data_IF_563483429534
#
_entry.id   IF_563483429534
#
_cell.length_a   1.000
_cell.length_b   1.000
_cell.length_c   1.000
_cell.angle_alpha   90.00
_cell.angle_beta   90.00
_cell.angle_gamma   90.00
#
_symmetry.space_group_name_H-M   'P 1'
#
loop_
_entity.id
_entity.type
_entity.pdbx_description
1 polymer ?
#
# COMPACT_ATOMS: atom_id res chain seq x y z
N UNK A 1 13.64 -21.89 0.96
CA UNK A 1 13.85 -20.16 0.69
C UNK A 1 14.54 -19.15 1.81
N UNK A 2 14.25 -19.36 3.07
CA UNK A 2 14.70 -18.93 4.07
C UNK A 2 16.01 -18.84 4.27
N UNK A 3 16.64 -20.01 3.94
CA UNK A 3 17.75 -20.46 3.47
C UNK A 3 19.09 -19.96 2.14
N UNK A 4 17.75 -19.89 1.38
CA UNK A 4 18.20 -20.31 -0.02
C UNK A 4 18.35 -18.32 -0.67
N UNK A 5 17.29 -17.88 -0.19
CA UNK A 5 17.67 -16.17 -0.09
C UNK A 5 17.04 -15.41 1.11
N UNK A 6 18.02 -15.65 2.27
CA UNK A 6 18.09 -14.57 3.24
C UNK A 6 17.17 -13.14 2.85
N UNK A 7 18.06 -12.26 2.29
CA UNK A 7 17.45 -11.06 1.87
C UNK A 7 16.52 -10.82 1.07
N UNK A 8 15.27 -11.59 0.40
CA UNK A 8 13.64 -11.49 0.28
C UNK A 8 13.70 -11.62 1.82
N UNK A 9 13.66 -11.63 3.02
CA UNK A 9 12.76 -11.83 4.11
C UNK A 9 13.26 -10.49 5.01
N UNK A 10 12.54 -9.94 5.43
CA UNK A 10 12.42 -8.81 6.67
C UNK A 10 13.78 -9.43 7.72
N UNK A 11 14.87 -8.51 7.43
CA UNK A 11 16.04 -8.48 8.61
C UNK A 11 16.12 -7.73 9.89
N UNK A 12 16.44 -8.39 10.63
CA UNK A 12 16.52 -7.99 11.84
C UNK A 12 17.60 -6.92 12.35
N UNK A 13 18.51 -6.62 11.44
CA UNK A 13 19.53 -6.16 11.54
C UNK A 13 19.40 -4.59 10.96
N UNK A 14 18.01 -4.36 10.41
CA UNK A 14 18.13 -2.99 10.31
C UNK A 14 18.11 -1.88 11.21
N UNK A 15 18.76 -0.61 10.96
CA UNK A 15 19.19 -0.06 12.36
C UNK A 15 18.50 1.48 11.95
N UNK A 16 18.41 2.16 10.94
CA UNK A 16 17.82 3.04 10.32
C UNK A 16 16.11 2.92 10.24
N UNK A 17 15.32 3.87 10.82
CA UNK A 17 14.01 3.65 10.57
C UNK A 17 13.82 5.30 9.68
N UNK A 18 14.48 5.90 8.93
CA UNK A 18 14.11 7.54 8.58
C UNK A 18 13.82 7.17 7.42
N UNK A 19 12.38 7.17 6.99
CA UNK A 19 11.88 7.67 5.67
C UNK A 19 12.02 6.17 4.68
N UNK A 20 11.71 6.78 3.56
CA UNK A 20 11.89 5.82 2.27
C UNK A 20 13.06 6.10 1.52
N UNK A 21 13.77 6.04 1.45
CA UNK A 21 15.30 6.50 0.64
C UNK A 21 15.10 5.43 -0.79
N UNK A 22 15.30 6.14 -1.52
CA UNK A 22 15.28 5.68 -3.12
C UNK A 22 16.64 5.83 -3.60
N UNK A 23 17.19 4.73 -4.23
CA UNK A 23 18.63 5.19 -4.85
C UNK A 23 18.69 4.46 -6.02
N UNK A 24 19.42 5.09 -7.14
CA UNK A 24 19.54 4.53 -8.08
C UNK A 24 18.41 4.35 -9.68
N UNK A 25 16.88 4.27 -8.57
CA UNK A 25 15.87 4.38 -9.19
C UNK A 25 15.37 5.36 -10.50
N UNK A 26 14.07 5.06 -11.33
CA UNK A 26 13.37 6.18 -12.01
C UNK A 26 12.25 6.22 -10.97
N UNK A 27 11.54 7.95 -10.54
CA UNK A 27 10.64 8.17 -9.91
C UNK A 27 9.11 8.40 -10.92
N UNK A 28 8.06 7.89 -10.81
CA UNK A 28 6.87 8.08 -11.61
C UNK A 28 7.12 9.09 -12.22
N UNK A 29 6.71 9.28 -13.89
CA UNK A 29 6.27 10.61 -14.23
C UNK A 29 5.35 11.54 -13.65
N UNK A 30 5.72 12.85 -13.86
CA UNK A 30 4.37 13.48 -13.38
C UNK A 30 3.14 13.55 -14.38
N UNK A 31 3.35 12.64 -15.76
CA UNK A 31 2.10 12.98 -16.17
C UNK A 31 0.98 11.64 -16.30
N UNK A 32 1.40 10.95 -14.95
CA UNK A 32 0.50 9.81 -14.36
C UNK A 32 -0.08 10.45 -13.58
N UNK A 33 -1.74 10.59 -14.36
CA UNK A 33 -2.74 10.59 -13.23
C UNK A 33 -3.54 9.89 -12.33
N UNK A 34 -3.49 8.26 -13.05
CA UNK A 34 -3.95 7.54 -12.33
C UNK A 34 -3.31 6.38 -12.60
N UNK A 35 -3.22 5.86 -11.32
CA UNK A 35 -2.31 4.14 -11.31
C UNK A 35 -3.64 2.81 -10.85
N UNK A 36 -3.78 1.95 -10.97
CA UNK A 36 -4.45 0.87 -10.85
C UNK A 36 -3.79 -0.44 -10.28
N UNK A 37 -4.43 -0.40 -9.18
CA UNK A 37 -3.70 -2.10 -8.26
C UNK A 37 -5.46 -3.38 -8.36
N UNK A 38 -5.03 -4.33 -9.25
CA UNK A 38 -5.69 -5.95 -9.02
C UNK A 38 -5.45 -6.28 -7.53
N UNK A 39 -6.56 -6.98 -6.61
CA UNK A 39 -6.64 -7.90 -6.12
C UNK A 39 -7.40 -8.86 -5.88
N UNK A 40 -7.57 -10.27 -6.07
CA UNK A 40 -8.12 -11.28 -6.16
C UNK A 40 -9.55 -11.03 -4.86
N UNK A 41 -8.30 -11.03 -3.72
CA UNK A 41 -9.04 -10.56 -2.25
C UNK A 41 -9.71 -9.24 -2.12
N UNK A 42 -9.15 -8.51 -2.49
CA UNK A 42 -9.69 -6.65 -2.22
C UNK A 42 -10.57 -6.74 -1.47
N UNK A 43 -11.95 -7.17 -1.69
CA UNK A 43 -13.53 -6.91 -0.84
C UNK A 43 -13.09 -7.49 0.51
N UNK A 44 -11.99 -8.18 0.48
CA UNK A 44 -11.68 -8.76 2.37
C UNK A 44 -10.78 -8.17 2.90
N UNK A 45 -10.15 -6.90 2.67
CA UNK A 45 -9.16 -6.17 3.48
C UNK A 45 -9.67 -4.50 2.85
N UNK A 46 -10.06 -3.92 2.05
CA UNK A 46 -9.78 -2.99 1.22
C UNK A 46 -11.15 -1.80 2.39
N UNK A 47 -12.21 -2.46 2.67
CA UNK A 47 -13.03 -2.10 3.68
C UNK A 47 -12.65 -1.80 5.47
N UNK A 48 -11.66 -2.80 5.73
CA UNK A 48 -11.28 -2.90 6.96
C UNK A 48 -11.09 -1.14 7.80
N UNK A 49 -11.50 -1.52 9.15
CA UNK A 49 -11.17 -0.27 9.51
C UNK A 49 -10.06 0.22 9.64
N UNK A 50 -9.28 -1.07 9.93
CA UNK A 50 -7.05 -0.29 10.41
C UNK A 50 -7.00 -0.47 8.24
N UNK A 51 -7.18 -0.85 7.11
CA UNK A 51 -6.46 -0.80 6.38
C UNK A 51 -6.96 1.06 5.88
N UNK A 52 -8.02 1.51 6.10
CA UNK A 52 -8.25 3.35 5.78
C UNK A 52 -7.33 3.75 6.56
N UNK A 53 -6.32 3.55 7.57
CA UNK A 53 -5.00 4.32 7.78
C UNK A 53 -3.51 3.67 7.26
N UNK A 54 -3.41 2.58 7.48
CA UNK A 54 -2.66 1.81 6.75
C UNK A 54 -2.46 1.86 5.38
N UNK A 55 -3.31 1.79 4.42
CA UNK A 55 -3.79 1.62 3.45
C UNK A 55 -2.87 0.33 3.17
N UNK A 56 -2.64 -0.37 2.08
CA UNK A 56 -2.30 -1.26 1.24
C UNK A 56 -0.81 -1.57 1.24
N UNK A 57 -0.29 -2.66 1.68
CA UNK A 57 1.34 -2.39 1.83
C UNK A 57 1.76 -3.50 1.95
N UNK A 58 3.28 -3.85 1.54
CA UNK A 58 3.98 -5.08 1.16
C UNK A 58 4.17 -5.37 2.82
N UNK A 59 5.20 -6.71 2.66
CA UNK A 59 6.15 -7.30 3.84
C UNK A 59 7.40 -6.84 4.58
N UNK A 60 8.21 -6.44 2.89
CA UNK A 60 9.33 -6.40 2.93
C UNK A 60 9.65 -4.80 3.49
N UNK A 61 10.27 -4.43 4.15
CA UNK A 61 10.74 -2.48 4.19
C UNK A 61 12.38 -2.28 4.12
N UNK A 62 13.02 -2.40 3.39
CA UNK A 62 14.53 -2.45 2.67
C UNK A 62 14.36 -0.53 3.83
N UNK A 63 15.52 -0.40 4.12
CA UNK A 63 15.81 0.67 4.19
C UNK A 63 16.16 1.55 3.02
N UNK A 64 16.91 0.91 2.29
CA UNK A 64 17.16 1.87 0.95
C UNK A 64 16.18 0.67 -0.40
N UNK A 65 15.45 1.51 -0.92
CA UNK A 65 15.24 1.41 -2.33
C UNK A 65 15.83 1.52 -3.79
N UNK A 66 16.87 0.38 -4.03
CA UNK A 66 17.24 0.45 -5.27
C UNK A 66 16.83 -0.56 -6.11
N UNK A 67 17.98 -0.54 -7.26
CA UNK A 67 17.79 -1.75 -8.11
C UNK A 67 17.70 -3.37 -7.82
N UNK A 68 18.00 -3.65 -6.90
CA UNK A 68 18.56 -4.73 -6.14
C UNK A 68 16.93 -5.12 -5.46
N UNK A 69 16.33 -4.21 -5.04
CA UNK A 69 15.26 -4.71 -4.45
C UNK A 69 13.94 -4.60 -5.60
N UNK A 70 14.28 -3.79 -6.99
CA UNK A 70 13.16 -3.76 -8.03
C UNK A 70 13.29 -5.04 -8.52
N UNK A 71 14.48 -5.85 -8.99
CA UNK A 71 14.63 -6.89 -9.37
C UNK A 71 14.25 -8.10 -7.87
N UNK A 72 14.45 -7.91 -7.35
CA UNK A 72 13.86 -9.28 -6.37
C UNK A 72 12.21 -9.29 -6.10
N UNK A 73 11.64 -7.47 -6.44
CA UNK A 73 10.26 -7.81 -6.38
C UNK A 73 9.59 -8.51 -8.07
N UNK A 74 10.34 -8.11 -8.49
CA UNK A 74 10.08 -9.00 -10.17
C UNK A 74 10.03 -10.57 -10.34
N UNK A 75 11.36 -10.78 -9.83
CA UNK A 75 12.09 -12.47 -9.76
C UNK A 75 11.55 -12.80 -8.86
N UNK A 76 10.91 -13.15 -8.27
CA UNK A 76 9.90 -14.15 -7.13
C UNK A 76 8.46 -14.36 -7.92
N UNK A 77 8.43 -15.35 -8.03
CA UNK A 77 7.24 -16.10 -8.17
C UNK A 77 6.09 -16.19 -6.85
N UNK A 78 6.80 -16.23 -6.06
CA UNK A 78 6.36 -15.49 -4.84
C UNK A 78 5.70 -14.51 -4.17
N UNK A 79 5.68 -13.30 -5.32
CA UNK A 79 5.23 -12.28 -4.67
C UNK A 79 3.98 -11.55 -5.23
N UNK A 80 3.09 -12.28 -4.25
CA UNK A 80 1.62 -11.14 -3.75
C UNK A 80 1.77 -9.76 -3.25
N UNK A 81 2.99 -9.02 -3.89
CA UNK A 81 2.99 -7.65 -3.17
C UNK A 81 3.82 -8.18 -2.06
N UNK A 82 4.77 -9.13 -1.60
CA UNK A 82 5.49 -9.04 -0.44
C UNK A 82 6.80 -8.31 -0.63
N UNK A 83 7.32 -7.80 -1.33
CA UNK A 83 8.40 -6.87 -1.53
C UNK A 83 7.84 -5.65 -1.64
N UNK A 84 6.82 -5.19 -2.77
CA UNK A 84 6.28 -4.02 -2.73
C UNK A 84 5.11 -4.22 -3.48
N UNK A 85 4.61 -2.69 -3.08
CA UNK A 85 2.94 -2.57 -3.73
C UNK A 85 2.69 -2.64 -5.31
N UNK A 86 2.78 -3.70 -6.15
CA UNK A 86 2.20 -3.48 -7.36
C UNK A 86 0.93 -2.41 -8.02
N UNK A 87 1.52 -1.51 -9.14
CA UNK A 87 0.20 -1.33 -9.88
C UNK A 87 0.98 -1.03 -11.08
N UNK A 88 -0.33 -0.78 -12.05
CA UNK A 88 -0.18 -0.34 -13.67
C UNK A 88 -0.90 0.85 -13.84
N UNK A 89 0.09 1.27 -14.96
CA UNK A 89 -0.93 2.33 -15.82
C UNK A 89 -2.55 2.00 -16.01
N UNK A 90 -2.04 0.19 -16.24
CA UNK A 90 -3.32 0.04 -17.52
C UNK A 90 -3.99 -0.56 -16.17
N UNK A 91 -5.74 -0.21 -16.49
CA UNK A 91 -6.61 -0.49 -15.71
C UNK A 91 -7.05 -1.70 -16.28
N UNK A 92 -6.37 -2.49 -17.32
CA UNK A 92 -7.29 -4.08 -18.02
C UNK A 92 -5.83 -5.19 -17.26
N UNK A 93 -4.71 -4.59 -17.12
CA UNK A 93 -3.69 -5.16 -16.17
C UNK A 93 -4.35 -5.70 -15.10
N UNK A 94 -4.64 -4.02 -13.99
CA UNK A 94 -5.29 -4.86 -12.61
C UNK A 94 -6.58 -5.53 -12.79
N UNK A 95 -7.40 -5.45 -13.78
CA UNK A 95 -8.92 -6.11 -13.69
C UNK A 95 -8.02 -7.53 -13.83
N UNK A 96 -7.21 -8.09 -14.53
CA UNK A 96 -6.81 -9.55 -14.70
C UNK A 96 -5.89 -10.05 -13.39
N UNK A 97 -5.30 -8.72 -13.10
CA UNK A 97 -4.21 -9.76 -11.63
C UNK A 97 -5.46 -9.55 -10.55
N UNK A 98 -6.08 -8.66 -10.63
CA UNK A 98 -7.31 -9.23 -9.88
C UNK A 98 -8.67 -9.65 -9.71
N UNK A 99 -8.75 -10.59 -11.21
CA UNK A 99 -9.69 -11.22 -11.33
C UNK A 99 -11.33 -10.47 -11.36
N UNK A 100 -11.29 -9.55 -11.65
CA UNK A 100 -12.20 -8.63 -12.05
C UNK A 100 -12.21 -7.85 -10.38
N UNK A 101 -11.52 -7.26 -9.23
CA UNK A 101 -11.09 -6.33 -8.91
C UNK A 101 -10.34 -5.70 -8.46
N UNK A 102 -10.44 -4.08 -8.43
CA UNK A 102 -9.22 -3.48 -8.13
C UNK A 102 -9.60 -2.10 -7.96
N UNK A 103 -8.39 -1.34 -7.73
CA UNK A 103 -8.22 -0.33 -6.87
C UNK A 103 -7.91 0.85 -7.87
N UNK A 104 -8.33 2.03 -8.20
CA UNK A 104 -8.04 3.39 -8.87
C UNK A 104 -7.46 4.22 -7.82
N UNK A 105 -5.97 4.89 -8.28
CA UNK A 105 -5.23 5.53 -7.23
C UNK A 105 -4.66 6.50 -7.57
N UNK A 106 -4.36 7.81 -7.21
CA UNK A 106 -4.16 8.73 -7.44
C UNK A 106 -2.74 9.34 -7.16
N UNK A 107 -1.94 8.91 -7.66
CA UNK A 107 -0.07 8.92 -7.35
C UNK A 107 0.41 10.73 -6.66
N UNK A 108 -0.57 11.68 -6.77
CA UNK A 108 -0.12 12.71 -6.45
C UNK A 108 0.58 13.16 -5.23
N UNK A 109 -0.21 12.59 -4.31
CA UNK A 109 0.29 12.71 -2.86
C UNK A 109 1.23 11.99 -2.45
N UNK A 110 1.80 10.98 -2.66
CA UNK A 110 2.98 9.79 -2.32
C UNK A 110 3.95 9.42 -3.73
N UNK A 111 3.60 10.59 -5.15
CA UNK A 111 4.25 10.27 -6.34
C UNK A 111 6.19 9.91 -5.81
N UNK A 112 6.53 10.80 -5.05
CA UNK A 112 7.85 10.81 -4.40
C UNK A 112 8.20 9.53 -4.62
N UNK A 113 7.45 8.27 -4.15
CA UNK A 113 7.85 7.82 -3.19
C UNK A 113 7.66 6.25 -4.11
N UNK A 114 7.02 6.77 -5.41
CA UNK A 114 6.58 5.24 -6.48
C UNK A 114 7.67 5.42 -7.73
N UNK A 115 8.29 4.14 -7.50
CA UNK A 115 9.28 3.72 -8.87
C UNK A 115 8.59 3.19 -9.87
N UNK A 116 8.95 4.07 -11.13
CA UNK A 116 8.87 3.36 -12.18
C UNK A 116 9.63 2.30 -12.77
N UNK A 117 8.99 1.00 -12.81
CA UNK A 117 9.93 0.16 -12.61
C UNK A 117 10.70 -0.02 -14.08
N UNK A 118 10.20 0.19 -15.29
CA UNK A 118 10.40 0.12 -16.66
C UNK A 118 11.36 1.09 -17.02
N UNK A 119 11.08 2.50 -15.99
CA UNK A 119 12.73 3.39 -16.30
C UNK A 119 13.41 3.19 -15.48
N UNK A 120 13.44 2.39 -14.28
CA UNK A 120 14.28 2.04 -13.48
C UNK A 120 15.29 0.98 -14.52
N UNK A 121 14.82 -0.21 -14.86
CA UNK A 121 15.63 -0.87 -15.63
C UNK A 121 16.75 -0.11 -16.86
N UNK A 122 15.88 0.72 -17.65
CA UNK A 122 16.84 1.29 -18.61
C UNK A 122 17.36 2.29 -18.00
N UNK A 123 17.55 2.98 -17.21
CA UNK A 123 18.85 3.82 -16.46
C UNK A 123 19.72 3.06 -15.93
N UNK A 124 19.24 1.47 -15.10
CA UNK A 124 20.40 0.73 -14.63
C UNK A 124 20.68 -0.19 -16.21
N UNK A 125 21.06 0.21 -17.07
CA UNK A 125 20.94 -0.47 -17.92
C UNK A 125 20.66 -2.33 -18.29
N UNK A 126 19.54 -2.25 -17.99
CA UNK A 126 19.70 -3.63 -17.75
C UNK A 126 18.30 -4.17 -18.79
N UNK A 127 18.02 -5.58 -19.13
CA UNK A 127 17.36 -6.06 -20.32
C UNK A 127 15.75 -6.60 -19.08
N UNK A 128 14.82 -5.94 -19.54
CA UNK A 128 13.70 -6.14 -19.15
C UNK A 128 13.03 -7.45 -19.55
N UNK A 129 12.32 -8.22 -18.62
CA UNK A 129 11.80 -9.79 -19.21
C UNK A 129 10.53 -8.91 -20.22
N UNK A 130 10.16 -10.07 -21.78
CA UNK A 130 9.21 -9.20 -22.31
C UNK A 130 8.01 -9.24 -22.08
N UNK A 131 7.46 -9.93 -20.85
CA UNK A 131 6.12 -10.63 -20.57
C UNK A 131 5.93 -9.25 -19.37
N UNK A 132 6.83 -8.65 -19.00
CA UNK A 132 6.08 -7.14 -18.00
C UNK A 132 6.21 -5.33 -18.56
N UNK A 133 7.25 -5.86 -19.61
CA UNK A 133 6.60 -4.55 -20.83
C UNK A 133 4.99 -4.09 -21.05
N UNK A 134 4.60 -5.20 -20.95
CA UNK A 134 3.09 -5.47 -20.72
C UNK A 134 2.11 -4.24 -19.80
N UNK A 135 2.82 -4.77 -18.37
CA UNK A 135 2.27 -4.32 -17.34
C UNK A 135 2.64 -2.80 -16.52
N UNK A 136 3.32 -2.47 -17.22
CA UNK A 136 3.84 -0.81 -17.25
C UNK A 136 3.26 -0.40 -15.58
N UNK A 137 4.91 -1.48 -15.25
CA UNK A 137 4.15 -1.29 -13.61
C UNK A 137 5.14 -0.44 -13.12
N UNK A 138 4.53 -0.16 -11.57
CA UNK A 138 4.93 1.20 -11.20
C UNK A 138 4.43 0.58 -9.74
N UNK A 139 5.42 0.63 -8.97
CA UNK A 139 5.72 0.12 -7.17
C UNK A 139 6.07 0.77 -6.25
N UNK A 140 5.21 0.76 -4.90
CA UNK A 140 5.72 1.39 -3.60
C UNK A 140 5.76 0.57 -2.20
N UNK A 141 6.40 1.08 -1.50
CA UNK A 141 6.02 0.09 0.20
C UNK A 141 4.50 0.12 0.43
N UNK A 142 4.02 1.34 0.16
CA UNK A 142 2.50 1.51 0.61
C UNK A 142 1.98 2.21 -0.26
N UNK A 143 0.69 1.72 -0.34
CA UNK A 143 -0.04 2.84 -1.25
C UNK A 143 -0.91 3.04 -0.38
N UNK A 144 -1.57 4.78 0.37
CA UNK A 144 -1.90 5.30 1.22
C UNK A 144 -3.53 4.94 1.00
N UNK A 145 -4.35 4.93 1.58
CA UNK A 145 -6.02 4.56 1.56
C UNK A 145 -6.41 6.25 1.32
N UNK A 146 -6.08 7.13 1.75
CA UNK A 146 -6.47 8.52 1.07
C UNK A 146 -6.60 8.71 -0.29
N UNK A 147 -5.16 7.76 -1.23
CA UNK A 147 -4.79 7.98 -2.75
C UNK A 147 -6.06 7.38 -3.54
N UNK A 148 -6.76 6.02 -2.91
CA UNK A 148 -7.24 5.73 -3.39
C UNK A 148 -8.93 6.34 -3.70
N UNK A 149 -8.92 6.60 -5.41
CA UNK A 149 -10.06 7.21 -5.50
C UNK A 149 -11.60 6.04 -5.67
N UNK A 150 -11.24 4.83 -5.44
CA UNK A 150 -12.49 4.32 -6.28
C UNK A 150 -12.05 2.59 -6.39
N UNK A 151 -13.34 1.81 -5.77
CA UNK A 151 -12.97 0.25 -5.50
C UNK A 151 -13.96 -0.06 -6.98
N UNK A 152 -13.38 -1.04 -7.38
CA UNK A 152 -13.89 -1.61 -8.33
C UNK A 152 -14.20 -3.28 -7.79
N UNK A 153 -15.41 -3.67 -7.59
CA UNK A 153 -15.50 -5.49 -7.82
C UNK A 153 -16.49 -5.83 -8.45
N UNK A 154 -16.12 -6.77 -9.84
CA UNK A 154 -16.79 -7.52 -10.31
C UNK A 154 -18.19 -6.17 -11.04
N UNK A 155 -17.19 -5.39 -11.47
CA UNK A 155 -18.23 -4.66 -12.92
C UNK A 155 -18.92 -3.58 -11.74
N UNK A 156 -19.07 -3.62 -10.39
CA UNK A 156 -19.30 -2.62 -9.46
C UNK A 156 -18.79 -1.63 -9.09
N UNK A 157 -18.61 -0.16 -9.33
CA UNK A 157 -17.53 0.51 -9.13
C UNK A 157 -18.17 1.36 -7.82
N UNK A 158 -17.64 1.81 -6.61
CA UNK A 158 -17.54 2.31 -5.31
C UNK A 158 -16.48 3.48 -4.77
N UNK A 159 -17.19 4.55 -5.03
CA UNK A 159 -16.42 5.96 -4.59
C UNK A 159 -15.89 5.38 -3.44
N UNK A 160 -14.53 5.93 -2.80
CA UNK A 160 -14.30 6.10 -1.52
C UNK A 160 -14.76 7.47 -1.30
N UNK A 161 -15.08 7.19 -0.02
CA UNK A 161 -15.38 8.85 0.56
C UNK A 161 -14.17 9.18 1.23
N UNK A 162 -12.84 8.34 1.41
CA UNK A 162 -12.07 8.61 2.05
C UNK A 162 -10.78 8.96 1.60
N UNK A 163 -11.15 9.50 0.12
CA UNK A 163 -10.30 10.33 -1.10
C UNK A 163 -9.96 11.59 -0.72
N UNK A 164 -8.86 11.69 -0.61
CA UNK A 164 -8.80 13.10 -0.78
C UNK A 164 -7.99 14.03 -1.69
N UNK A 165 -8.63 14.84 -2.80
CA UNK A 165 -8.36 15.03 -3.89
C UNK A 165 -7.09 16.67 -3.42
N UNK A 166 -5.76 15.98 -3.64
CA UNK A 166 -5.07 17.12 -2.98
C UNK A 166 -3.89 17.60 -4.28
N UNK A 167 -4.84 18.99 -4.96
CA UNK A 167 -3.85 20.08 -6.21
C UNK A 167 -2.57 19.24 -6.16
N UNK A 168 -2.17 19.06 -7.34
CA UNK A 168 -0.01 18.79 -7.16
C UNK A 168 0.54 19.71 -7.06
N UNK A 169 0.27 20.80 -7.22
CA UNK A 169 0.87 22.08 -6.51
C UNK A 169 0.41 22.94 -5.19
N UNK A 170 -0.18 22.12 -4.43
CA UNK A 170 -0.73 21.92 -3.01
C UNK A 170 0.74 21.91 -2.30
N UNK A 171 1.81 22.12 -2.32
CA UNK A 171 3.10 22.09 -1.39
C UNK A 171 3.21 21.69 -0.20
N UNK A 172 2.00 22.78 0.62
CA UNK A 172 2.07 22.24 1.66
C UNK A 172 1.23 20.91 2.33
N UNK A 173 0.40 20.65 1.32
CA UNK A 173 -0.67 19.30 1.99
C UNK A 173 0.88 18.24 1.50
N UNK A 174 1.08 18.29 0.57
CA UNK A 174 2.10 17.21 0.02
C UNK A 174 3.52 17.26 1.20
N UNK A 175 3.84 17.86 1.60
CA UNK A 175 4.91 17.87 2.73
C UNK A 175 4.65 17.33 3.81
N UNK A 176 3.16 17.99 4.16
CA UNK A 176 2.61 17.63 5.17
C UNK A 176 2.17 15.61 5.18
N UNK A 177 2.15 15.01 4.26
CA UNK A 177 1.80 14.48 3.71
C UNK A 177 2.83 13.44 3.49
N UNK A 178 4.32 13.68 3.36
CA UNK A 178 5.75 13.11 3.38
C UNK A 178 5.83 12.73 4.93
N UNK A 179 5.44 13.35 5.79
CA UNK A 179 5.67 13.03 7.09
C UNK A 179 5.15 12.23 7.55
N UNK A 180 3.90 11.89 6.98
CA UNK A 180 2.64 10.88 7.83
C UNK A 180 3.56 9.40 6.70
N UNK A 181 3.50 9.70 5.67
CA UNK A 181 3.91 8.48 4.48
C UNK A 181 5.17 7.78 5.32
N UNK A 182 6.76 8.88 5.71
CA UNK A 182 7.58 8.29 6.28
C UNK A 182 7.39 7.73 7.73
N UNK A 183 6.18 8.09 8.43
CA UNK A 183 6.02 7.55 9.87
C UNK A 183 5.37 6.32 9.41
N UNK A 184 4.30 6.07 8.75
CA UNK A 184 3.32 4.96 8.28
C UNK A 184 4.62 3.50 7.70
N UNK A 185 5.57 3.88 7.12
CA UNK A 185 6.48 3.29 6.68
C UNK A 185 7.88 2.77 7.65
N UNK A 186 7.45 4.01 8.60
CA UNK A 186 8.77 3.78 9.79
C UNK A 186 7.99 2.72 10.79
N UNK A 187 6.63 2.80 11.09
CA UNK A 187 5.92 1.61 11.95
C UNK A 187 5.62 0.50 11.51
N UNK A 188 5.54 0.23 9.98
CA UNK A 188 5.64 -1.25 9.47
C UNK A 188 6.97 -1.81 9.18
N UNK A 189 7.84 -0.69 9.26
CA UNK A 189 9.60 -1.50 9.15
C UNK A 189 10.17 -1.66 10.62
N UNK A 190 9.27 -1.00 11.41
CA UNK A 190 9.22 -1.63 12.91
C UNK A 190 9.03 -2.69 13.31
N UNK A 191 7.78 -2.99 13.21
CA UNK A 191 6.78 -4.19 12.78
C UNK A 191 7.17 -5.39 12.40
N UNK A 192 8.01 -5.30 11.11
CA UNK A 192 8.58 -6.69 10.81
C UNK A 192 10.12 -6.99 11.12
N UNK A 193 10.48 -5.77 11.66
CA UNK A 193 11.74 -5.83 11.46
C UNK A 193 12.81 -5.81 13.25
N UNK A 194 11.97 -5.53 13.88
CA UNK A 194 11.84 -5.51 15.60
C UNK A 194 11.11 -6.19 16.35
N UNK A 195 11.46 -7.11 17.34
CA UNK A 195 10.65 -7.36 18.41
C UNK A 195 10.15 -5.79 19.18
N UNK A 196 9.10 -5.36 18.78
CA UNK A 196 8.45 -4.02 19.52
C UNK A 196 8.14 -4.61 20.93
N UNK A 197 7.94 -4.03 21.66
CA UNK A 197 6.76 -3.92 23.20
C UNK A 197 5.63 -3.56 22.62
N UNK A 198 4.80 -4.35 23.16
CA UNK A 198 3.35 -3.60 22.59
C UNK A 198 2.87 -2.45 23.32
N UNK A 199 2.87 -2.02 24.16
CA UNK A 199 2.92 -0.71 24.44
C UNK A 199 3.44 0.53 23.85
N UNK A 200 4.98 0.06 23.41
CA UNK A 200 5.85 1.39 22.40
C UNK A 200 4.63 1.18 21.44
N UNK A 201 4.60 -0.14 20.58
CA UNK A 201 3.63 -0.04 19.51
C UNK A 201 2.29 0.76 19.22
N UNK A 202 1.33 0.17 20.44
CA UNK A 202 0.30 0.95 20.78
C UNK A 202 0.47 2.85 20.47
N UNK A 203 1.32 3.31 21.45
CA UNK A 203 1.99 4.77 21.43
C UNK A 203 2.05 5.09 20.05
N UNK A 204 2.80 4.47 19.34
CA UNK A 204 3.05 5.14 17.98
C UNK A 204 2.25 5.03 16.92
N UNK A 205 0.98 4.16 17.10
CA UNK A 205 0.35 3.33 16.40
C UNK A 205 -1.37 5.02 16.57
N UNK A 206 -1.20 5.44 17.69
CA UNK A 206 -1.93 6.09 18.65
C UNK A 206 -1.53 7.34 17.95
N UNK A 207 -0.46 7.68 18.26
CA UNK A 207 0.13 9.09 17.37
C UNK A 207 -0.13 8.89 16.23
N UNK A 208 0.24 8.21 15.34
CA UNK A 208 0.01 8.06 13.70
C UNK A 208 -1.44 8.51 13.10
N UNK A 209 -2.05 7.88 13.73
CA UNK A 209 -3.77 7.90 13.83
C UNK A 209 -3.89 9.34 14.17
N UNK A 210 -3.81 10.15 14.88
CA UNK A 210 -4.03 11.60 15.36
C UNK A 210 -3.37 12.29 14.23
N UNK A 211 -2.55 12.23 14.11
CA UNK A 211 -1.54 12.97 12.67
C UNK A 211 -2.08 12.59 11.71
N UNK A 212 -2.55 11.65 11.18
CA UNK A 212 -3.55 11.27 9.76
C UNK A 212 -4.83 12.16 9.87
N UNK A 213 -5.71 12.33 11.52
CA UNK A 213 -6.95 12.74 11.44
C UNK A 213 -6.57 14.52 11.30
N UNK A 214 -5.39 14.77 12.11
CA UNK A 214 -4.88 16.35 11.86
C UNK A 214 -5.39 16.48 10.32
N UNK A 215 -4.29 15.56 9.10
CA UNK A 215 -4.03 16.19 8.27
C UNK A 215 -5.50 16.19 7.36
N UNK A 216 -6.50 15.01 7.76
CA UNK A 216 -7.98 15.21 7.49
C UNK A 216 -8.31 16.47 7.20
N UNK A 217 -8.54 16.60 8.62
CA UNK A 217 -9.05 17.76 9.41
C UNK A 217 -8.57 19.41 8.30
N UNK A 218 -7.24 19.44 8.00
CA UNK A 218 -6.63 20.31 7.51
C UNK A 218 -6.35 20.70 5.88
N UNK A 219 -6.97 19.56 5.17
CA UNK A 219 -6.70 19.35 3.96
C UNK A 219 -8.16 18.58 3.14
N UNK A 220 -8.61 18.36 3.84
CA UNK A 220 -9.82 17.65 3.46
C UNK A 220 -11.41 18.16 3.11
N UNK A 221 -11.49 19.77 3.76
CA UNK A 221 -11.87 20.91 3.93
C UNK A 221 -13.84 20.14 4.78
N UNK A 222 -14.58 20.69 4.34
CA UNK A 222 -16.31 20.33 4.52
C UNK A 222 -16.27 18.84 4.51
N UNK A 223 -15.67 18.39 3.50
CA UNK A 223 -15.85 16.97 3.00
C UNK A 223 -15.45 15.84 3.85
N UNK A 224 -14.41 15.84 4.80
CA UNK A 224 -13.98 15.66 5.89
C UNK A 224 -15.01 14.43 6.35
N UNK A 225 -14.68 13.07 5.82
CA UNK A 225 -15.46 11.68 6.01
C UNK A 225 -15.41 11.54 7.88
N UNK A 226 -14.20 11.71 8.67
CA UNK A 226 -14.39 11.76 9.99
C UNK A 226 -15.10 12.52 10.77
N UNK A 227 -15.10 13.71 10.61
CA UNK A 227 -16.02 14.39 10.91
C UNK A 227 -17.54 14.25 10.62
N UNK A 228 -17.71 12.82 10.12
CA UNK A 228 -19.35 12.71 9.72
C UNK A 228 -19.73 11.42 10.98
N UNK A 229 -21.18 11.56 10.86
CA UNK A 229 -21.35 10.36 11.75
C UNK A 229 -21.50 8.81 10.85
N UNK A 230 -21.85 8.08 11.42
CA UNK A 230 -21.85 6.58 10.61
C UNK A 230 -22.94 6.64 9.75
N UNK A 231 -24.39 7.57 10.15
CA UNK A 231 -25.35 7.50 9.27
C UNK A 231 -25.36 8.54 8.60
N UNK A 232 -24.92 9.40 8.34
CA UNK A 232 -24.41 10.37 7.55
C UNK A 232 -23.65 9.65 6.49
N UNK A 233 -22.34 9.40 6.68
CA UNK A 233 -21.92 8.22 5.90
C UNK A 233 -22.74 7.56 5.13
N UNK A 234 -23.62 6.19 5.80
CA UNK A 234 -24.62 5.82 4.81
C UNK A 234 -25.28 6.14 4.38
N UNK A 235 -25.87 7.11 3.90
CA UNK A 235 -26.32 8.29 3.47
C UNK A 235 -26.04 8.58 2.17
N UNK A 236 -24.66 8.84 2.79
CA UNK A 236 -23.95 9.12 1.17
C UNK A 236 -23.51 8.56 0.67
N UNK A 237 -22.60 7.29 0.88
CA UNK A 237 -22.20 5.64 0.41
C UNK A 237 -22.67 5.03 1.08
N UNK A 238 -23.65 4.80 0.64
CA UNK A 238 -24.56 3.33 1.23
C UNK A 238 -23.33 2.69 0.83
N UNK A 239 -23.06 1.73 -0.82
CA UNK A 239 -22.60 0.94 -0.86
C UNK A 239 -21.32 0.66 0.12
N UNK A 240 -20.40 1.76 0.01
CA UNK A 240 -19.16 1.72 0.53
C UNK A 240 -19.25 1.10 1.94
N UNK A 241 -20.26 1.96 3.03
CA UNK A 241 -20.64 1.55 4.18
C UNK A 241 -21.33 0.58 4.80
N UNK A 242 -21.88 -0.11 3.32
CA UNK A 242 -22.29 -1.47 4.13
C UNK A 242 -21.83 -2.64 4.06
N UNK A 243 -20.29 -2.31 3.49
CA UNK A 243 -19.14 -3.32 3.04
C UNK A 243 -18.07 -2.74 3.97
N UNK A 244 -18.37 -2.00 4.41
CA UNK A 244 -17.22 -1.37 5.77
C UNK A 244 -17.84 -2.18 7.30
N UNK A 245 -19.19 -1.90 7.20
CA UNK A 245 -19.90 -2.04 8.34
C UNK A 245 -19.90 -3.75 8.92
N UNK A 246 -20.26 -4.68 6.79
CA UNK A 246 -20.50 -5.76 7.24
C UNK A 246 -18.70 -6.64 8.04
N UNK A 247 -17.30 -6.02 7.08
CA UNK A 247 -16.25 -6.23 7.45
C UNK A 247 -15.85 -6.01 8.78
N UNK A 248 -16.20 -5.04 9.05
CA UNK A 248 -15.74 -4.21 10.98
C UNK A 248 -17.09 -5.09 12.19
N UNK A 249 -17.84 -5.61 11.72
CA UNK A 249 -19.07 -6.27 12.21
C UNK A 249 -19.52 -5.62 13.25
N UNK A 250 -19.71 -4.20 12.53
CA UNK A 250 -20.37 -2.80 13.34
C UNK A 250 -21.78 -3.22 13.27
N UNK A 251 -22.87 -3.41 14.44
CA UNK A 251 -24.24 -3.30 14.31
C UNK A 251 -25.13 -2.14 14.33
N UNK A 252 -24.20 -1.37 15.72
CA UNK A 252 -25.05 0.05 15.32
C UNK A 252 -24.37 1.39 14.66
N UNK A 253 -25.37 1.76 13.96
CA UNK A 253 -24.52 3.07 13.07
C UNK A 253 -24.76 4.36 13.99
N UNK A 254 -24.42 4.03 15.00
CA UNK A 254 -24.60 5.52 15.93
C UNK A 254 -22.46 6.18 15.96
N UNK A 255 -22.97 7.29 16.50
CA UNK A 255 -22.12 7.99 16.99
C UNK A 255 -20.96 8.41 15.47
N UNK A 256 -19.98 9.07 15.66
CA UNK A 256 -18.65 9.53 14.91
C UNK A 256 -17.90 8.71 14.67
N UNK A 257 -17.56 8.77 13.15
CA UNK A 257 -16.33 7.93 12.46
C UNK A 257 -15.41 8.27 13.35
N UNK A 258 -15.21 9.43 13.33
CA UNK A 258 -13.69 9.96 14.42
C UNK A 258 -13.68 9.05 16.00
N UNK A 259 -14.78 9.00 16.31
CA UNK A 259 -15.19 8.10 18.60
C UNK A 259 -14.67 6.69 18.10
N UNK A 260 -15.16 5.85 16.52
CA UNK A 260 -15.02 4.60 16.38
C UNK A 260 -13.36 4.60 15.91
N UNK A 261 -12.69 5.44 15.34
CA UNK A 261 -11.76 5.37 14.78
C UNK A 261 -10.56 5.19 16.20
N UNK A 262 -10.73 6.26 17.08
CA UNK A 262 -9.97 6.51 18.38
C UNK A 262 -9.92 5.21 19.16
N UNK A 263 -11.42 4.60 19.61
CA UNK A 263 -11.09 3.54 20.11
C UNK A 263 -11.04 2.51 19.90
N UNK A 264 -10.15 1.97 18.49
CA UNK A 264 -9.77 1.45 17.62
C UNK A 264 -8.39 1.41 17.34
N UNK A 265 -7.52 2.61 17.37
CA UNK A 265 -6.46 2.64 16.81
C UNK A 265 -5.38 2.17 17.63
N UNK A 266 -5.24 1.65 18.92
CA UNK A 266 -4.84 0.90 19.16
C UNK A 266 -4.61 -1.05 18.63
N UNK A 267 -5.19 -1.14 17.73
CA UNK A 267 -5.25 -2.45 17.39
C UNK A 267 -4.82 -2.68 16.04
N UNK A 268 -4.89 -1.39 15.01
CA UNK A 268 -5.17 -1.33 14.13
C UNK A 268 -4.23 -2.14 12.95
N UNK A 269 -2.83 -2.39 13.45
CA UNK A 269 -2.04 -3.70 13.28
C UNK A 269 -2.27 -4.71 13.69
N UNK A 270 -2.70 -5.75 14.72
CA UNK A 270 -2.88 -6.54 15.14
C UNK A 270 -4.65 -7.10 14.02
N UNK A 271 -5.80 -6.06 13.38
CA UNK A 271 -6.59 -6.46 13.07
C UNK A 271 -6.54 -6.74 11.28
N UNK A 272 -5.23 -5.85 11.02
CA UNK A 272 -4.99 -5.85 9.48
C UNK A 272 -4.30 -7.52 9.16
N UNK A 273 -4.80 -7.87 7.90
CA UNK A 273 -4.59 -9.40 7.86
C UNK A 273 -2.62 -9.37 7.27
N UNK A 274 -2.36 -8.16 6.13
CA UNK A 274 -1.38 -7.90 6.00
C UNK A 274 -0.22 -8.45 6.82
N UNK A 275 -0.64 -8.00 8.42
CA UNK A 275 0.62 -7.77 9.25
C UNK A 275 0.96 -9.18 10.07
N UNK A 276 0.28 -10.36 9.66
CA UNK A 276 0.58 -11.55 9.67
C UNK A 276 1.61 -11.68 9.51
N UNK A 277 2.23 -12.87 9.96
CA UNK A 277 3.62 -13.50 9.53
C UNK A 277 2.86 -14.29 8.12
N UNK A 278 4.15 -14.60 7.34
CA UNK A 278 4.03 -14.58 5.47
C UNK A 278 3.28 -15.75 5.95
N UNK A 279 3.56 -17.12 6.37
CA UNK A 279 2.80 -18.39 6.22
C UNK A 279 0.90 -17.89 6.68
N UNK A 280 0.42 -16.81 7.53
CA UNK A 280 -1.02 -16.85 7.76
C UNK A 280 -1.15 -15.22 7.39
N UNK A 281 -0.79 -15.21 6.33
CA UNK A 281 -0.88 -14.00 5.56
C UNK A 281 -1.69 -14.20 4.59
N UNK A 282 -2.62 -13.22 3.43
CA UNK A 282 -3.31 -13.73 2.96
C UNK A 282 -2.67 -13.74 1.68
N UNK A 283 -1.31 -12.72 1.50
CA UNK A 283 -0.59 -12.79 0.24
C UNK A 283 0.11 -13.79 -0.06
N UNK A 284 0.05 -15.31 1.00
CA UNK A 284 0.84 -16.40 0.91
C UNK A 284 0.71 -17.24 -0.30
N UNK A 285 1.81 -17.23 -0.78
CA UNK A 285 1.31 -18.72 -2.30
C UNK A 285 2.56 -19.99 -1.71
N UNK A 286 1.44 -21.28 -1.57
CA UNK A 286 2.73 -22.06 -2.20
C UNK A 286 3.08 -22.13 -3.06
N UNK A 287 4.33 -21.81 -3.31
CA UNK A 287 4.60 -22.23 -5.19
C UNK A 287 6.30 -22.59 -4.75
N UNK A 288 7.01 -22.93 -5.79
CA UNK A 288 7.87 -23.10 -5.80
C UNK A 288 8.63 -21.93 -5.82
N UNK A 289 9.58 -21.63 -5.30
CA UNK A 289 10.57 -20.17 -5.36
C UNK A 289 11.10 -20.42 -6.72
N UNK A 290 11.19 -19.63 -7.66
CA UNK A 290 11.75 -19.77 -8.86
C UNK A 290 12.70 -18.19 -8.81
N UNK A 291 13.70 -18.08 -8.96
CA UNK A 291 14.13 -16.61 -8.85
C UNK A 291 14.82 -16.17 -10.27
N UNK A 292 15.22 -15.12 -10.23
CA UNK A 292 16.16 -14.90 -11.95
C UNK A 292 16.96 -15.78 -12.22
N UNK A 293 18.17 -16.08 -11.23
CA UNK A 293 19.03 -17.24 -11.78
C UNK A 293 18.42 -18.69 -12.43
N UNK A 294 16.76 -19.08 -11.60
CA UNK A 294 16.11 -19.95 -11.72
C UNK A 294 15.20 -20.30 -13.30
N UNK A 295 14.76 -19.07 -13.53
CA UNK A 295 13.75 -18.73 -14.58
C UNK A 295 14.87 -17.80 -15.36
N UNK A 296 14.54 -19.01 -17.05
CA UNK A 296 15.30 -18.61 -18.20
C UNK A 296 14.91 -17.36 -18.41
N UNK A 297 13.53 -17.15 -18.38
CA UNK A 297 13.08 -15.77 -18.89
C UNK A 297 13.74 -14.18 -18.56
N UNK A 298 13.98 -14.60 -17.24
CA UNK A 298 14.66 -13.45 -15.90
C UNK A 298 15.90 -13.40 -15.99
N UNK A 299 16.93 -14.21 -16.88
CA UNK A 299 18.54 -14.19 -16.90
C UNK A 299 18.97 -13.10 -17.68
N UNK A 300 19.87 -12.57 -17.08
CA UNK A 300 20.15 -11.28 -17.90
C UNK A 300 20.80 -11.95 -18.97
N UNK A 301 20.81 -11.56 -20.31
CA UNK A 301 21.54 -12.24 -21.65
C UNK A 301 22.70 -11.47 -21.87
N UNK A 302 23.69 -11.37 -20.96
CA UNK A 302 24.89 -11.08 -20.64
C UNK A 302 25.94 -11.87 -20.15
N UNK A 303 26.51 -12.19 -20.82
CA UNK A 303 28.01 -13.19 -20.15
C UNK A 303 28.76 -11.98 -19.47
#
# INVERSE_FOLDING_TARGET
>A
MYNKYPAFFPSKSIKSFSGVQLSNVAKIPPVIESLYRGDNNLAGIIFLLPTLFTGVFCQSFPEVVDIEQIKLHKLTNLSNDFHMVSMSEDPQIALHWGNGCYITIDPTLFSDYIVDVHATFRKNQLNFPSRMEREKEHTALAVPFCSIKKITIHNKELMNPFYVSIPFDNHEATTAFNVLYCQLISLLRKKYTQEVDNEEERIALRAYTTAYLEFYTKFSGSSNPFNKSLSELDKLYPEFMENFFQSNRITAKIGMLTDLVLSSSDNLFKEHPYTKIIDASYIYRIKESTTCDEDDWAKSVYD
#
